data_IF_891903103525
#
_entry.id   IF_891903103525
#
_cell.length_a   1.000
_cell.length_b   1.000
_cell.length_c   1.000
_cell.angle_alpha   90.00
_cell.angle_beta   90.00
_cell.angle_gamma   90.00
#
_symmetry.space_group_name_H-M   'P 1'
#
loop_
_entity.id
_entity.type
_entity.pdbx_description
1 polymer ?
#
# COMPACT_ATOMS: atom_id res chain seq x y z
N UNK A 1 -7.83 12.36 14.96
CA UNK A 1 -7.00 12.75 13.95
C UNK A 1 -7.46 13.07 12.15
N UNK A 2 -7.62 14.10 11.21
CA UNK A 2 -8.25 14.11 10.09
C UNK A 2 -7.17 14.16 9.21
N UNK A 3 -8.22 13.75 7.80
CA UNK A 3 -6.81 13.57 6.80
C UNK A 3 -5.78 14.63 6.90
N UNK A 4 -5.83 15.87 6.76
CA UNK A 4 -4.97 16.99 6.50
C UNK A 4 -3.88 16.50 7.32
N UNK A 5 -3.97 16.57 8.55
CA UNK A 5 -3.21 16.38 9.91
C UNK A 5 -2.15 15.24 9.52
N UNK A 6 -3.22 14.10 8.85
CA UNK A 6 -2.65 13.02 8.73
C UNK A 6 -1.20 13.37 7.47
N UNK A 7 -1.65 13.78 6.52
CA UNK A 7 -0.61 13.70 5.07
C UNK A 7 0.10 14.91 5.96
N UNK A 8 0.13 15.91 6.35
CA UNK A 8 1.35 16.81 7.16
C UNK A 8 2.34 16.60 7.62
N UNK A 9 1.89 15.62 8.93
CA UNK A 9 2.64 14.93 9.62
C UNK A 9 3.50 13.64 9.37
N UNK A 10 2.75 13.08 8.24
CA UNK A 10 3.09 11.41 8.17
C UNK A 10 3.34 11.13 6.79
N UNK A 11 3.25 12.20 6.21
CA UNK A 11 3.35 11.73 4.53
C UNK A 11 4.58 13.04 3.57
N UNK A 12 5.45 12.71 2.21
CA UNK A 12 6.21 13.39 1.98
C UNK A 12 5.64 13.04 0.22
N UNK A 13 5.80 14.35 -0.63
CA UNK A 13 5.93 14.09 -2.03
C UNK A 13 4.62 14.33 -2.02
N UNK A 14 3.64 15.30 -1.73
CA UNK A 14 2.29 15.55 -1.57
C UNK A 14 1.41 14.34 -1.75
N UNK A 15 2.12 13.66 -0.25
CA UNK A 15 0.59 12.84 0.43
C UNK A 15 1.24 11.21 -0.20
N UNK A 16 2.12 11.37 -1.35
CA UNK A 16 2.09 9.81 -2.09
C UNK A 16 3.02 8.55 -1.47
N UNK A 17 3.78 9.14 -0.17
CA UNK A 17 4.76 8.54 0.34
C UNK A 17 4.67 9.10 1.64
N UNK A 18 4.68 7.69 2.77
CA UNK A 18 5.03 7.78 4.44
C UNK A 18 6.25 8.54 4.41
N UNK A 19 6.60 9.48 5.30
CA UNK A 19 8.04 9.71 5.70
C UNK A 19 8.76 8.64 6.18
N UNK A 20 10.13 8.79 5.88
CA UNK A 20 11.20 8.19 6.09
C UNK A 20 11.50 9.34 7.88
N UNK A 21 12.38 8.60 8.67
CA UNK A 21 13.25 9.07 9.83
C UNK A 21 14.42 9.06 9.26
N UNK A 22 15.74 10.28 9.79
CA UNK A 22 16.84 10.49 9.10
C UNK A 22 17.62 8.97 8.82
N UNK A 23 17.74 8.06 9.23
CA UNK A 23 18.48 6.60 9.03
C UNK A 23 17.39 6.18 7.86
N UNK A 24 16.67 6.63 7.14
CA UNK A 24 15.66 5.90 5.97
C UNK A 24 14.49 5.23 6.43
N UNK A 25 14.74 4.83 7.78
CA UNK A 25 13.26 3.81 8.29
C UNK A 25 11.90 4.89 8.07
N UNK A 26 10.80 3.85 8.10
CA UNK A 26 9.60 4.52 8.21
C UNK A 26 8.91 5.21 9.37
N UNK A 27 8.63 6.17 9.22
CA UNK A 27 8.07 7.11 10.29
C UNK A 27 7.75 5.93 11.41
N UNK A 28 6.85 5.43 11.29
CA UNK A 28 6.12 4.15 11.97
C UNK A 28 6.52 3.23 12.79
N UNK A 29 8.15 3.46 12.49
CA UNK A 29 8.87 1.77 12.96
C UNK A 29 9.45 2.64 14.83
N UNK A 30 9.21 1.73 15.30
CA UNK A 30 9.48 2.10 16.61
C UNK A 30 10.32 1.12 17.59
N UNK A 31 11.26 0.78 18.52
CA UNK A 31 11.65 -0.26 18.72
C UNK A 31 11.10 -1.50 19.12
N UNK A 32 9.71 -1.33 19.18
CA UNK A 32 8.65 -2.54 19.45
C UNK A 32 8.15 -3.33 18.21
N UNK A 33 8.50 -1.96 17.07
CA UNK A 33 8.41 -2.81 15.69
C UNK A 33 7.21 -1.14 15.37
N UNK A 34 6.32 -2.28 14.51
CA UNK A 34 5.63 -0.97 13.44
C UNK A 34 4.40 -0.52 14.56
N UNK A 35 4.44 1.14 14.89
CA UNK A 35 3.52 2.22 15.68
C UNK A 35 2.21 1.59 15.30
N UNK A 36 1.68 1.48 14.18
CA UNK A 36 0.63 1.65 13.54
C UNK A 36 0.29 0.30 13.34
N UNK A 37 0.92 -1.22 13.72
CA UNK A 37 0.87 -2.57 12.60
C UNK A 37 -0.55 -2.88 12.44
N UNK A 38 -1.83 -2.79 13.50
CA UNK A 38 -2.94 -3.41 13.05
C UNK A 38 -3.63 -2.50 11.93
N UNK A 39 -2.85 -1.32 11.55
CA UNK A 39 -3.62 -0.32 10.76
C UNK A 39 -2.97 0.07 9.54
N UNK A 40 -2.07 -1.42 9.52
CA UNK A 40 -0.27 -1.13 8.53
C UNK A 40 -1.25 -1.00 6.80
N UNK A 41 -1.04 -0.20 6.10
CA UNK A 41 -0.90 -0.13 5.03
C UNK A 41 -0.77 -1.42 4.05
N UNK A 42 -1.70 -1.66 2.62
CA UNK A 42 -1.95 -2.51 2.20
C UNK A 42 -0.07 -2.96 1.87
N UNK A 43 0.70 -2.40 1.17
CA UNK A 43 2.44 -2.81 0.66
C UNK A 43 2.62 -3.75 2.10
N UNK A 44 2.32 -3.06 3.18
CA UNK A 44 2.92 -3.90 4.27
C UNK A 44 2.50 -5.24 4.56
N UNK A 45 1.18 -5.19 4.28
CA UNK A 45 -0.03 -6.08 4.83
C UNK A 45 0.45 -7.26 3.86
N UNK A 46 1.22 -6.76 2.61
CA UNK A 46 1.74 -8.33 1.36
C UNK A 46 2.79 -8.82 1.06
N UNK A 47 3.83 -7.58 2.01
CA UNK A 47 4.94 -7.93 2.09
C UNK A 47 5.41 -9.07 2.84
N UNK A 48 6.04 -10.16 1.89
CA UNK A 48 6.55 -9.95 0.66
C UNK A 48 6.46 -10.30 -0.66
N UNK A 49 5.02 -9.99 -1.11
CA UNK A 49 4.17 -10.11 -1.94
C UNK A 49 4.09 -8.76 -2.46
N UNK A 50 4.00 -8.41 -4.05
CA UNK A 50 3.91 -7.07 -4.48
C UNK A 50 2.31 -7.08 -5.68
N UNK A 51 1.37 -6.87 -5.18
CA UNK A 51 -0.14 -7.13 -6.25
C UNK A 51 0.32 -6.33 -7.41
N UNK A 52 -0.17 -6.91 -8.84
CA UNK A 52 -0.37 -6.15 -9.53
C UNK A 52 -1.59 -6.07 -10.79
N UNK A 53 -1.93 -5.53 -10.91
CA UNK A 53 -3.24 -5.19 -11.75
C UNK A 53 -3.24 -4.60 -12.97
N UNK A 54 -3.62 -5.15 -13.65
CA UNK A 54 -3.51 -4.46 -15.48
C UNK A 54 -4.59 -3.18 -15.50
N UNK A 55 -4.73 -2.96 -16.54
CA UNK A 55 -6.31 -1.98 -17.43
C UNK A 55 -7.30 -2.32 -17.29
N UNK A 56 -7.18 -3.90 -17.46
CA UNK A 56 -8.08 -4.58 -17.88
C UNK A 56 -9.03 -5.64 -16.52
N UNK A 57 -8.30 -5.22 -15.74
CA UNK A 57 -8.67 -5.78 -14.58
C UNK A 57 -8.02 -6.94 -13.48
N UNK A 58 -7.09 -7.09 -14.59
CA UNK A 58 -6.14 -8.93 -14.30
C UNK A 58 -5.40 -9.06 -12.73
N UNK A 59 -5.76 -9.49 -12.04
CA UNK A 59 -4.79 -9.40 -10.89
C UNK A 59 -4.02 -10.57 -10.74
N UNK A 60 -2.35 -10.31 -10.56
CA UNK A 60 -1.48 -11.63 -9.77
C UNK A 60 -0.49 -10.70 -9.03
N UNK A 61 0.27 -11.77 -8.18
CA UNK A 61 0.46 -11.33 -7.24
C UNK A 61 2.51 -12.17 -7.70
N UNK A 62 2.96 -11.06 -6.84
CA UNK A 62 4.91 -11.47 -7.75
C UNK A 62 5.47 -11.44 -6.09
N UNK A 63 5.94 -12.43 -6.02
CA UNK A 63 7.05 -12.52 -4.86
C UNK A 63 8.70 -12.03 -4.68
N UNK A 64 8.74 -11.09 -3.97
CA UNK A 64 9.78 -10.19 -3.85
C UNK A 64 11.03 -11.03 -2.77
N UNK A 65 12.23 -10.77 -2.93
CA UNK A 65 12.63 -11.31 -2.05
C UNK A 65 13.15 -10.29 -0.56
N UNK A 66 12.95 -11.07 0.23
CA UNK A 66 12.87 -9.88 1.78
C UNK A 66 14.01 -8.94 2.24
N UNK A 67 14.10 -8.00 2.45
CA UNK A 67 15.14 -7.54 2.62
C UNK A 67 15.84 -8.32 4.22
N UNK A 68 17.20 -8.56 4.21
CA UNK A 68 17.76 -9.07 5.03
C UNK A 68 17.42 -8.54 6.61
N UNK A 69 17.39 -7.32 6.41
CA UNK A 69 17.35 -6.91 7.74
C UNK A 69 15.82 -7.37 8.51
N UNK A 70 15.04 -7.95 7.68
CA UNK A 70 13.35 -8.16 8.05
C UNK A 70 13.53 -9.65 9.15
N UNK A 71 12.94 -9.25 10.01
CA UNK A 71 12.59 -10.75 10.80
C UNK A 71 11.73 -11.57 10.99
N UNK A 72 11.58 -11.92 9.70
CA UNK A 72 10.21 -12.93 9.36
C UNK A 72 10.30 -14.44 8.95
N UNK A 73 9.61 -15.26 9.02
CA UNK A 73 9.86 -16.55 9.13
C UNK A 73 9.09 -16.55 7.22
N UNK A 74 10.17 -16.90 6.49
CA UNK A 74 9.48 -16.87 4.94
C UNK A 74 9.64 -18.65 4.41
N UNK A 75 8.91 -18.95 3.88
CA UNK A 75 8.70 -20.80 3.37
C UNK A 75 7.38 -20.86 1.92
N UNK A 76 7.38 -22.09 1.86
CA UNK A 76 6.71 -22.53 0.60
C UNK A 76 5.69 -22.76 1.39
N UNK A 77 5.28 -22.90 2.47
CA UNK A 77 4.22 -23.39 2.86
C UNK A 77 2.91 -22.86 2.96
N UNK A 78 1.49 -22.96 2.45
CA UNK A 78 0.01 -22.53 2.23
C UNK A 78 0.01 -21.74 0.73
N UNK A 79 -1.14 -21.21 0.43
CA UNK A 79 -0.89 -20.62 -0.70
C UNK A 79 -1.18 -18.96 -0.44
N UNK A 80 -1.09 -18.08 -2.24
CA UNK A 80 -1.11 -16.69 -1.77
C UNK A 80 -2.29 -16.43 -1.13
N UNK A 81 -3.75 -17.18 -1.76
CA UNK A 81 -5.36 -17.20 -0.74
C UNK A 81 -5.01 -17.23 0.56
N UNK A 82 -4.66 -18.25 1.34
CA UNK A 82 -4.58 -18.26 2.60
C UNK A 82 -3.38 -17.43 3.59
N UNK A 83 -2.04 -17.05 2.66
CA UNK A 83 -1.72 -15.38 3.22
C UNK A 83 -2.34 -14.23 3.55
N UNK A 84 -3.18 -13.82 2.41
CA UNK A 84 -3.81 -12.90 2.49
C UNK A 84 -5.33 -12.94 3.60
N UNK A 85 -5.91 -14.10 3.60
CA UNK A 85 -6.65 -14.09 4.74
C UNK A 85 -5.81 -13.89 6.13
N UNK A 86 -4.61 -14.25 6.53
CA UNK A 86 -3.88 -14.00 7.71
C UNK A 86 -3.55 -12.62 7.78
N UNK A 87 -3.47 -11.94 7.00
CA UNK A 87 -2.89 -10.76 6.82
C UNK A 87 -3.93 -9.84 6.32
N UNK A 88 -5.59 -10.51 6.51
CA UNK A 88 -6.56 -9.22 6.55
C UNK A 88 -6.83 -8.17 5.14
N UNK A 89 -6.06 -9.12 4.07
CA UNK A 89 -5.78 -7.94 3.26
C UNK A 89 -6.42 -7.89 2.02
N UNK A 90 -7.85 -7.94 2.38
CA UNK A 90 -9.08 -8.10 1.44
C UNK A 90 -9.94 -6.46 1.23
N UNK A 91 -10.30 -5.91 2.60
CA UNK A 91 -10.76 -4.90 2.88
C UNK A 91 -9.41 -3.98 2.33
N UNK A 92 -8.65 -3.76 2.53
CA UNK A 92 -7.38 -3.01 1.88
C UNK A 92 -7.45 -2.96 0.40
N UNK A 93 -7.45 -3.98 0.47
CA UNK A 93 -7.22 -4.45 -1.43
C UNK A 93 -8.55 -3.62 -2.26
N UNK A 94 -9.86 -3.93 -1.62
CA UNK A 94 -10.77 -3.21 -1.87
C UNK A 94 -10.76 -0.97 -1.71
N UNK A 95 -10.52 -0.96 -0.77
CA UNK A 95 -9.90 0.02 -0.73
C UNK A 95 -8.91 0.80 -1.56
N UNK A 96 -8.16 0.54 -2.25
CA UNK A 96 -6.73 0.64 -3.21
C UNK A 96 -8.12 0.33 -4.52
N UNK A 97 -8.51 -0.58 -4.70
CA UNK A 97 -9.38 -0.58 -5.74
C UNK A 97 -10.35 0.82 -6.49
N UNK A 98 -11.00 0.41 -4.99
CA UNK A 98 -12.29 2.22 -5.19
C UNK A 98 -11.41 3.44 -5.53
N UNK A 99 -10.14 3.31 -4.78
CA UNK A 99 -9.34 4.60 -4.95
C UNK A 99 -8.60 4.35 -6.40
N UNK A 100 -8.57 3.91 -6.93
CA UNK A 100 -8.02 4.12 -8.03
C UNK A 100 -8.95 3.96 -9.23
N UNK A 101 -10.29 3.41 -9.17
CA UNK A 101 -10.97 3.25 -9.97
C UNK A 101 -12.15 5.57 -9.83
N UNK A 102 -11.73 5.82 -8.50
CA UNK A 102 -12.09 7.27 -8.30
C UNK A 102 -11.13 7.91 -8.94
N UNK A 103 -10.02 7.84 -8.77
CA UNK A 103 -8.82 8.65 -9.39
C UNK A 103 -8.94 8.72 -10.90
N UNK A 104 -9.07 7.56 -11.72
CA UNK A 104 -9.09 7.14 -13.05
C UNK A 104 -10.13 7.92 -13.74
N UNK A 105 -11.04 7.98 -12.77
CA UNK A 105 -12.14 8.92 -13.47
C UNK A 105 -12.46 10.43 -13.40
N UNK A 106 -12.04 10.64 -12.29
CA UNK A 106 -11.77 11.89 -12.39
C UNK A 106 -10.32 12.51 -13.15
N UNK A 107 -9.29 11.68 -13.26
CA UNK A 107 -8.23 12.35 -14.44
C UNK A 107 -8.85 12.54 -15.81
N UNK A 108 -10.10 11.71 -16.12
CA UNK A 108 -10.56 10.94 -17.19
C UNK A 108 -11.29 12.48 -17.73
N UNK A 109 -11.98 12.96 -16.50
CA UNK A 109 -13.33 13.63 -16.64
C UNK A 109 -12.37 15.26 -16.78
N UNK A 110 -10.93 15.52 -16.35
CA UNK A 110 -10.07 16.53 -16.17
C UNK A 110 -9.45 16.70 -17.77
N UNK A 111 -9.23 15.65 -18.28
CA UNK A 111 -8.55 15.48 -19.76
C UNK A 111 -9.88 15.78 -20.42
N UNK A 112 -10.94 15.19 -20.42
CA UNK A 112 -12.02 15.56 -21.25
C UNK A 112 -12.20 17.33 -21.63
N UNK A 113 -12.38 17.95 -20.10
CA UNK A 113 -12.51 19.41 -19.84
C UNK A 113 -11.62 19.98 -20.67
N UNK A 114 -9.89 19.44 -20.52
CA UNK A 114 -9.24 20.13 -20.87
C UNK A 114 -9.27 20.00 -22.72
N UNK A 115 -9.57 18.51 -23.35
CA UNK A 115 -9.63 19.08 -24.43
C UNK A 115 -10.47 19.92 -25.14
N UNK A 116 -11.57 20.09 -24.44
CA UNK A 116 -12.93 21.33 -24.59
C UNK A 116 -12.30 22.77 -24.59
N UNK A 117 -11.44 22.78 -23.93
CA UNK A 117 -10.77 24.11 -24.44
C UNK A 117 -10.03 24.25 -25.45
#
# INVERSE_FOLDING_TARGET
>A
MGTTEFLDRYTAENGTALRQKEDGACIFLTPQGCGVHPDRPLVCRLYPLGRRVTSEGEEWFEEMAPHPDTAGEYGTRGTVDSFLLRQDAQPYIEGVDRYVDLAGRMLHALRKQTADD
#
